data_IF_835383352812
#
_entry.id   IF_835383352812
#
_cell.length_a   1.000
_cell.length_b   1.000
_cell.length_c   1.000
_cell.angle_alpha   90.00
_cell.angle_beta   90.00
_cell.angle_gamma   90.00
#
_symmetry.space_group_name_H-M   'P 1'
#
loop_
_entity.id
_entity.type
_entity.pdbx_description
1 polymer ?
#
# COMPACT_ATOMS: atom_id res chain seq x y z
N UNK A 1 9.66 -52.35 -21.50
CA UNK A 1 9.24 -50.97 -21.43
C UNK A 1 8.22 -50.43 -20.48
N UNK A 2 8.25 -50.22 -19.04
CA UNK A 2 8.03 -49.69 -17.78
C UNK A 2 8.10 -48.19 -18.07
N UNK A 3 6.96 -47.54 -17.99
CA UNK A 3 6.68 -46.39 -17.40
C UNK A 3 6.60 -45.97 -15.77
N UNK A 4 7.64 -44.79 -15.85
CA UNK A 4 7.78 -44.06 -14.32
C UNK A 4 6.75 -42.86 -14.32
N UNK A 5 5.72 -43.02 -13.40
CA UNK A 5 5.43 -42.34 -12.57
C UNK A 5 6.04 -41.46 -11.72
N UNK A 6 6.40 -40.33 -11.64
CA UNK A 6 6.90 -39.65 -10.98
C UNK A 6 5.64 -38.91 -9.40
N UNK A 7 5.52 -40.12 -8.27
CA UNK A 7 4.88 -39.34 -7.12
C UNK A 7 5.73 -37.62 -6.67
N UNK A 8 4.91 -37.12 -6.92
CA UNK A 8 5.19 -35.82 -6.12
C UNK A 8 4.37 -35.65 -4.58
N UNK A 9 5.29 -36.34 -3.64
CA UNK A 9 4.63 -35.97 -2.33
C UNK A 9 4.44 -34.78 -1.78
N UNK A 10 3.44 -34.20 -2.16
CA UNK A 10 3.15 -32.77 -1.40
C UNK A 10 3.96 -32.94 0.25
N UNK A 11 4.93 -32.46 0.25
CA UNK A 11 5.04 -31.87 2.17
C UNK A 11 4.19 -30.70 2.46
N UNK A 12 3.42 -30.80 2.79
CA UNK A 12 2.14 -30.09 3.52
C UNK A 12 3.22 -29.42 4.65
N UNK A 13 3.99 -28.39 4.61
CA UNK A 13 4.30 -27.28 5.76
C UNK A 13 3.71 -27.16 6.71
N UNK A 14 3.70 -27.73 8.09
CA UNK A 14 3.48 -27.51 9.37
C UNK A 14 2.43 -25.45 9.64
N UNK A 15 1.57 -25.74 10.24
CA UNK A 15 0.87 -24.54 10.53
C UNK A 15 2.20 -23.76 11.25
N UNK A 16 2.37 -22.82 10.57
CA UNK A 16 3.50 -21.82 11.08
C UNK A 16 2.11 -21.07 12.68
N UNK A 17 3.04 -21.37 14.01
CA UNK A 17 2.40 -21.08 15.19
C UNK A 17 2.31 -19.31 14.77
N UNK A 18 1.73 -19.00 14.88
CA UNK A 18 1.48 -17.40 14.87
C UNK A 18 2.72 -16.93 15.51
N UNK A 19 3.97 -16.67 14.73
CA UNK A 19 4.96 -15.40 15.70
C UNK A 19 3.82 -14.66 15.93
N UNK A 20 3.67 -14.32 17.38
CA UNK A 20 3.03 -13.19 18.30
C UNK A 20 3.81 -12.14 17.35
N UNK A 21 2.59 -11.42 16.36
CA UNK A 21 2.54 -9.99 16.29
C UNK A 21 3.31 -9.46 17.08
N UNK A 22 4.37 -8.71 17.11
CA UNK A 22 5.15 -8.00 18.27
C UNK A 22 3.91 -7.11 18.41
N UNK A 23 3.76 -6.36 19.65
CA UNK A 23 2.65 -5.64 19.80
C UNK A 23 2.94 -4.22 19.20
N UNK A 24 2.08 -4.02 18.65
CA UNK A 24 2.17 -2.31 17.59
C UNK A 24 3.07 -1.39 18.00
N UNK A 25 4.20 -1.45 17.44
CA UNK A 25 4.75 0.08 17.57
C UNK A 25 4.76 1.16 17.55
N UNK A 26 2.96 0.91 16.86
CA UNK A 26 3.20 2.60 16.31
C UNK A 26 1.19 3.09 16.67
N UNK A 27 0.95 2.21 17.53
CA UNK A 27 -0.41 2.36 18.52
C UNK A 27 0.28 3.35 19.62
N UNK A 28 -0.28 4.55 19.44
CA UNK A 28 -0.33 5.97 20.54
C UNK A 28 1.57 5.72 20.98
N UNK A 29 2.44 5.56 20.00
CA UNK A 29 3.85 6.31 20.06
C UNK A 29 3.94 7.67 19.26
N UNK A 30 4.33 8.61 19.33
CA UNK A 30 4.44 9.55 18.71
C UNK A 30 5.78 9.13 16.72
N UNK A 31 5.13 9.54 15.66
CA UNK A 31 5.93 9.30 14.81
C UNK A 31 7.50 8.71 15.11
N UNK A 32 7.80 7.84 14.64
CA UNK A 32 9.42 7.76 14.75
C UNK A 32 10.63 9.21 14.74
N UNK A 33 9.88 9.79 13.62
CA UNK A 33 10.84 10.96 13.45
C UNK A 33 9.83 12.30 13.86
N UNK A 34 9.07 12.12 14.81
CA UNK A 34 8.02 13.31 15.05
C UNK A 34 7.59 14.16 13.64
N UNK A 35 7.57 14.07 12.63
CA UNK A 35 7.16 14.70 11.62
C UNK A 35 5.51 13.86 11.06
N UNK A 36 4.77 15.05 11.00
CA UNK A 36 3.14 14.58 10.26
C UNK A 36 3.62 14.86 9.24
N UNK A 37 2.37 14.51 8.42
CA UNK A 37 1.94 14.81 6.68
C UNK A 37 1.97 16.52 6.69
N UNK A 38 0.96 17.27 7.39
CA UNK A 38 0.77 18.43 7.52
C UNK A 38 2.48 18.98 7.43
N UNK A 39 3.21 18.74 8.32
CA UNK A 39 4.30 19.46 8.24
C UNK A 39 5.21 19.27 6.96
N UNK A 40 5.04 17.93 6.66
CA UNK A 40 6.02 18.14 4.93
C UNK A 40 5.92 18.84 3.88
N UNK A 41 4.68 19.50 3.99
CA UNK A 41 3.92 20.20 3.06
C UNK A 41 4.93 21.72 3.24
N UNK A 42 5.55 22.18 4.15
CA UNK A 42 5.62 23.39 4.82
C UNK A 42 7.13 23.43 4.25
N UNK A 43 7.85 21.97 4.56
CA UNK A 43 9.73 21.97 4.51
C UNK A 43 10.10 22.76 3.65
N UNK A 44 11.21 23.15 3.59
CA UNK A 44 12.02 24.00 2.54
C UNK A 44 12.61 22.60 1.97
N UNK A 45 13.42 22.93 0.27
CA UNK A 45 13.52 21.81 -0.47
C UNK A 45 14.88 20.94 0.15
N UNK A 46 15.62 21.87 1.15
CA UNK A 46 16.38 21.45 1.96
C UNK A 46 16.27 20.35 2.97
N UNK A 47 15.44 20.81 4.16
CA UNK A 47 14.65 20.47 5.34
C UNK A 47 13.40 18.88 4.43
N UNK A 48 13.44 19.09 3.72
CA UNK A 48 12.61 17.78 3.00
C UNK A 48 13.58 16.93 1.76
N UNK A 49 14.51 17.58 1.90
CA UNK A 49 16.08 16.53 1.04
C UNK A 49 16.15 15.68 2.53
N UNK A 50 16.76 16.38 4.07
CA UNK A 50 17.27 15.75 4.70
C UNK A 50 16.38 14.61 5.33
N UNK A 51 14.65 15.31 5.69
CA UNK A 51 13.91 14.41 5.97
C UNK A 51 13.85 13.13 5.04
N UNK A 52 13.62 13.35 3.41
CA UNK A 52 14.10 12.07 2.65
C UNK A 52 15.00 11.23 2.60
N UNK A 53 16.09 11.55 2.72
CA UNK A 53 17.41 10.51 3.44
C UNK A 53 17.13 9.77 4.43
N UNK A 54 16.88 10.71 5.59
CA UNK A 54 16.57 9.90 6.81
C UNK A 54 15.46 8.95 7.24
N UNK A 55 14.04 9.15 6.37
CA UNK A 55 13.35 8.37 6.12
C UNK A 55 14.08 7.04 5.70
N UNK A 56 14.62 7.26 4.70
CA UNK A 56 15.39 6.16 3.72
C UNK A 56 16.22 5.24 4.89
N UNK A 57 16.68 5.47 5.50
CA UNK A 57 17.52 4.58 6.33
C UNK A 57 17.15 4.10 7.60
N UNK A 58 15.34 4.06 7.57
CA UNK A 58 14.52 4.09 8.97
C UNK A 58 14.97 2.71 9.18
N UNK A 59 15.18 1.72 9.70
CA UNK A 59 14.97 0.11 9.97
C UNK A 59 13.55 -0.09 10.00
N UNK A 60 13.42 -0.81 9.67
CA UNK A 60 11.90 -1.80 9.26
C UNK A 60 11.64 -3.04 9.77
N UNK A 61 10.85 -3.26 9.96
CA UNK A 61 10.55 -4.97 10.24
C UNK A 61 10.62 -5.91 8.99
N UNK A 62 11.65 -6.91 9.23
CA UNK A 62 12.14 -8.11 8.03
C UNK A 62 10.53 -8.24 7.15
N UNK A 63 9.45 -8.34 7.80
CA UNK A 63 8.15 -8.54 7.08
C UNK A 63 7.46 -7.74 6.46
N UNK A 64 7.53 -6.37 5.94
CA UNK A 64 7.61 -5.24 5.53
C UNK A 64 8.35 -5.39 4.22
N UNK A 65 7.90 -4.80 3.49
CA UNK A 65 8.48 -4.60 1.96
C UNK A 65 9.70 -3.62 1.77
N UNK A 66 10.61 -3.92 1.56
CA UNK A 66 11.78 -2.59 1.61
C UNK A 66 11.76 -2.06 0.39
N UNK A 67 10.62 -1.13 0.56
CA UNK A 67 10.10 0.49 -0.19
C UNK A 67 10.36 1.44 0.46
N UNK A 68 10.80 2.39 -0.72
CA UNK A 68 11.02 3.98 -0.24
C UNK A 68 9.47 4.64 0.82
N UNK A 69 8.82 4.38 -0.10
CA UNK A 69 7.03 4.49 0.27
C UNK A 69 6.99 3.61 1.58
N UNK A 70 7.42 2.68 1.78
CA UNK A 70 6.98 1.09 2.74
C UNK A 70 8.24 2.12 4.42
N UNK A 71 8.91 2.66 4.57
CA UNK A 71 10.27 3.08 5.14
C UNK A 71 9.54 4.45 5.47
N UNK A 72 9.16 5.31 4.82
CA UNK A 72 8.07 6.69 4.91
C UNK A 72 7.55 6.68 5.74
N UNK A 73 6.19 5.57 5.44
CA UNK A 73 4.96 5.19 6.59
C UNK A 73 5.59 4.72 7.68
N UNK A 74 6.44 3.87 7.82
CA UNK A 74 6.88 3.24 9.01
C UNK A 74 7.57 4.62 10.39
N UNK A 75 8.32 5.52 9.49
CA UNK A 75 8.84 6.51 10.00
C UNK A 75 7.78 7.18 10.41
N UNK A 76 6.81 7.90 10.15
CA UNK A 76 6.22 8.74 10.18
C UNK A 76 4.59 8.42 10.88
N UNK A 77 4.76 6.89 11.31
CA UNK A 77 4.06 6.48 12.22
C UNK A 77 2.23 6.15 11.65
N UNK A 78 2.50 6.33 9.78
CA UNK A 78 1.36 6.16 8.95
C UNK A 78 0.76 4.48 8.57
N UNK A 79 0.13 4.36 9.61
CA UNK A 79 -0.31 3.10 9.36
C UNK A 79 -2.05 2.71 10.36
N UNK A 80 -2.83 4.10 9.93
CA UNK A 80 -3.70 4.22 10.63
C UNK A 80 -5.17 2.86 9.83
N UNK A 81 -5.69 1.86 10.63
CA UNK A 81 -6.44 0.88 10.64
C UNK A 81 -7.81 1.35 9.56
N UNK A 82 -8.27 0.50 8.55
CA UNK A 82 -9.03 0.66 7.88
C UNK A 82 -10.65 1.07 8.70
N UNK A 83 -11.96 1.82 8.73
CA UNK A 83 -13.16 1.32 9.70
C UNK A 83 -13.56 0.21 9.20
N UNK A 84 -13.72 -0.40 9.93
CA UNK A 84 -14.57 -2.03 9.70
C UNK A 84 -15.77 -2.02 9.56
N UNK A 85 -17.03 -1.95 9.03
CA UNK A 85 -18.39 -2.03 8.87
C UNK A 85 -19.16 -3.41 8.96
N UNK A 86 -20.23 -3.49 9.26
CA UNK A 86 -21.18 -4.68 8.54
C UNK A 86 -21.51 -4.52 7.14
N UNK A 87 -22.02 -5.91 6.59
CA UNK A 87 -22.34 -5.74 5.89
C UNK A 87 -23.49 -4.99 5.20
N UNK A 88 -24.44 -4.38 5.55
CA UNK A 88 -25.28 -3.77 5.50
C UNK A 88 -25.34 -2.45 4.95
N UNK A 89 -24.12 -1.64 6.18
CA UNK A 89 -23.41 -0.45 6.31
C UNK A 89 -22.85 -0.81 4.79
N UNK A 90 -21.82 -1.18 5.39
CA UNK A 90 -20.71 -1.46 3.74
C UNK A 90 -22.05 -1.28 2.11
N UNK A 91 -22.68 -1.74 2.18
CA UNK A 91 -23.96 -2.03 1.16
C UNK A 91 -24.13 -0.72 0.73
N UNK A 92 -24.68 0.16 1.65
CA UNK A 92 -25.10 1.14 1.75
C UNK A 92 -24.21 2.48 1.63
N UNK A 93 -23.24 2.37 2.14
CA UNK A 93 -21.66 3.12 1.19
C UNK A 93 -21.89 3.20 0.05
N UNK A 94 -21.55 1.71 -0.59
CA UNK A 94 -21.50 0.93 -1.96
C UNK A 94 -22.35 2.03 -3.10
N UNK A 95 -23.96 2.05 -2.70
CA UNK A 95 -24.37 2.49 -3.45
C UNK A 95 -23.92 3.91 -3.75
N UNK A 96 -23.10 4.55 -2.98
CA UNK A 96 -22.85 6.39 -3.47
C UNK A 96 -21.16 6.52 -3.75
N UNK A 97 -20.69 5.75 -4.05
CA UNK A 97 -19.42 5.34 -4.21
C UNK A 97 -18.77 3.81 -4.74
N UNK A 98 -18.10 4.15 -5.30
CA UNK A 98 -17.57 3.22 -6.05
C UNK A 98 -16.79 1.84 -5.52
N UNK A 99 -17.56 0.49 -5.20
CA UNK A 99 -16.63 -0.46 -4.59
C UNK A 99 -15.26 -0.86 -5.56
N UNK A 100 -14.26 -0.68 -4.01
CA UNK A 100 -12.89 -1.19 -4.56
C UNK A 100 -12.62 -2.31 -4.25
N UNK A 101 -11.79 -3.25 -5.07
CA UNK A 101 -11.44 -4.47 -5.09
C UNK A 101 -9.99 -4.90 -4.91
N UNK A 102 -9.55 -5.45 -4.14
CA UNK A 102 -7.99 -6.29 -3.71
C UNK A 102 -8.06 -7.74 -3.67
N UNK A 103 -7.46 -8.35 -5.09
CA UNK A 103 -7.34 -9.35 -4.60
C UNK A 103 -5.87 -9.57 -4.74
N UNK A 104 -5.30 -10.69 -3.92
CA UNK A 104 -4.03 -11.09 -3.21
C UNK A 104 -3.83 -12.37 -3.41
N UNK A 105 -2.48 -13.01 -3.94
CA UNK A 105 -2.18 -14.13 -4.49
C UNK A 105 -1.53 -14.60 -2.99
N UNK A 106 -0.98 -15.69 -2.42
CA UNK A 106 -0.20 -16.42 -1.86
C UNK A 106 1.59 -15.13 -1.96
N UNK A 107 2.20 -14.85 -1.30
CA UNK A 107 3.45 -14.16 -1.92
C UNK A 107 4.67 -14.15 -0.41
N UNK A 108 5.83 -13.80 -1.17
CA UNK A 108 6.85 -13.73 0.01
C UNK A 108 7.59 -12.26 -0.21
N UNK A 109 7.54 -11.64 1.17
CA UNK A 109 8.25 -10.67 1.24
C UNK A 109 9.28 -10.74 1.99
N UNK A 110 10.15 -9.88 1.37
CA UNK A 110 11.72 -10.40 1.98
C UNK A 110 12.16 -11.56 2.23
N UNK A 111 11.81 -12.42 1.84
CA UNK A 111 11.60 -13.98 2.11
C UNK A 111 11.18 -14.82 3.38
N UNK A 112 9.62 -13.86 3.90
CA UNK A 112 8.95 -14.52 4.60
C UNK A 112 7.84 -14.56 3.99
N UNK A 113 7.46 -15.92 4.01
CA UNK A 113 6.25 -16.25 2.81
C UNK A 113 4.63 -15.84 3.79
N UNK A 114 3.73 -15.45 3.03
CA UNK A 114 2.12 -14.95 3.27
C UNK A 114 1.04 -15.67 2.16
N UNK A 115 0.68 -16.06 3.10
CA UNK A 115 -0.86 -16.54 2.88
C UNK A 115 -1.96 -15.36 1.87
N UNK A 116 -2.37 -15.70 0.80
CA UNK A 116 -3.51 -14.44 0.41
C UNK A 116 -4.51 -14.28 1.49
N UNK A 117 -4.95 -15.12 2.91
CA UNK A 117 -5.59 -15.09 3.76
C UNK A 117 -4.41 -13.95 4.97
N UNK A 118 -3.59 -14.27 5.05
CA UNK A 118 -2.48 -13.30 5.88
C UNK A 118 -2.68 -12.16 5.21
N UNK A 119 -2.36 -11.68 4.44
CA UNK A 119 -2.51 -10.47 3.39
C UNK A 119 -3.50 -9.86 3.40
N UNK A 120 -4.79 -10.60 3.39
CA UNK A 120 -6.12 -9.54 4.14
C UNK A 120 -6.78 -9.35 5.30
N UNK A 121 -6.34 -10.42 6.41
CA UNK A 121 -6.38 -9.95 7.93
C UNK A 121 -5.32 -8.96 7.89
N UNK A 122 -3.45 -8.99 7.84
CA UNK A 122 -2.42 -7.83 8.16
C UNK A 122 -3.48 -6.30 7.13
N UNK A 123 -3.84 -6.73 6.53
CA UNK A 123 -5.02 -5.42 5.53
C UNK A 123 -5.84 -5.19 6.55
N UNK A 124 -6.65 -5.70 7.08
CA UNK A 124 -8.36 -5.15 7.45
C UNK A 124 -7.59 -5.06 9.19
N UNK A 125 -6.95 -5.59 9.93
CA UNK A 125 -6.80 -6.05 11.41
C UNK A 125 -5.43 -5.45 11.80
N UNK A 126 -4.45 -6.18 11.50
CA UNK A 126 -2.81 -6.28 11.38
C UNK A 126 -2.85 -4.74 11.92
N UNK A 127 -1.60 -5.35 13.31
CA UNK A 127 -0.84 -3.86 13.19
C UNK A 127 -0.07 -3.43 12.72
N UNK A 128 0.35 -3.83 11.31
CA UNK A 128 0.84 -3.08 10.71
C UNK A 128 0.48 -3.93 9.39
N UNK A 129 0.75 -3.49 8.15
CA UNK A 129 0.60 -3.64 6.47
C UNK A 129 1.76 -3.50 5.98
N UNK A 130 1.86 -4.48 4.78
CA UNK A 130 2.71 -4.29 3.50
C UNK A 130 2.20 -3.78 2.73
N UNK A 131 3.23 -2.59 1.89
CA UNK A 131 2.37 -2.19 0.50
C UNK A 131 3.42 -2.75 -0.60
N UNK A 132 2.70 -2.86 -1.89
CA UNK A 132 3.36 -3.39 -2.77
C UNK A 132 3.68 -2.85 -3.82
N UNK A 133 5.08 -3.01 -4.24
CA UNK A 133 5.78 -2.18 -5.93
C UNK A 133 4.86 -2.25 -6.97
N UNK A 134 4.47 -1.12 -7.34
CA UNK A 134 3.87 -1.46 -8.86
C UNK A 134 3.88 -0.16 -9.59
N UNK A 135 3.18 0.10 -11.06
CA UNK A 135 3.25 0.68 -12.17
C UNK A 135 2.73 2.11 -11.56
N UNK A 136 1.57 2.24 -10.79
CA UNK A 136 1.19 3.57 -10.75
C UNK A 136 1.52 4.15 -9.07
N UNK A 137 2.56 3.63 -8.96
CA UNK A 137 3.31 4.14 -7.35
C UNK A 137 3.50 2.83 -6.12
N UNK A 138 3.88 3.22 -5.44
CA UNK A 138 4.27 1.66 -4.61
C UNK A 138 2.86 1.83 -3.63
N UNK A 139 2.03 0.86 -3.45
CA UNK A 139 1.30 1.14 -2.72
C UNK A 139 0.06 -0.31 -2.13
N UNK A 140 -1.23 0.13 -1.55
CA UNK A 140 -2.13 -1.13 -1.41
C UNK A 140 -2.83 -0.55 -2.80
N UNK A 141 -3.11 -1.68 -3.89
CA UNK A 141 -3.67 -1.75 -5.34
C UNK A 141 -4.61 -2.26 -4.84
N UNK A 142 -5.57 -1.43 -5.80
CA UNK A 142 -6.83 -1.69 -5.65
C UNK A 142 -7.71 -1.59 -7.10
N UNK A 143 -9.10 -2.35 -7.46
CA UNK A 143 -9.61 -1.78 -8.48
C UNK A 143 -11.25 -1.68 -8.20
N UNK A 144 -12.01 -1.15 -9.39
CA UNK A 144 -13.33 -0.64 -9.56
C UNK A 144 -14.39 -1.58 -10.44
N UNK A 145 -13.10 -2.71 -10.70
CA UNK A 145 -13.43 -3.48 -11.19
C UNK A 145 -13.46 -5.16 -10.31
N UNK A 146 -14.37 -5.87 -10.05
CA UNK A 146 -14.31 -7.15 -9.16
C UNK A 146 -13.54 -8.30 -10.29
N UNK A 147 -14.20 -8.50 -11.49
CA UNK A 147 -13.37 -9.38 -12.49
C UNK A 147 -11.96 -8.59 -12.80
N UNK A 148 -11.82 -7.58 -12.89
CA UNK A 148 -10.67 -7.12 -13.58
C UNK A 148 -9.32 -7.28 -12.21
N UNK A 149 -9.70 -6.92 -10.87
CA UNK A 149 -9.05 -7.45 -9.66
C UNK A 149 -9.38 -8.97 -9.37
N UNK A 150 -9.98 -9.84 -9.68
CA UNK A 150 -9.78 -10.87 -9.81
C UNK A 150 -8.86 -11.77 -11.02
N UNK A 151 -8.30 -11.08 -11.55
CA UNK A 151 -7.59 -11.54 -12.96
C UNK A 151 -6.37 -11.14 -12.33
N UNK A 152 -5.90 -10.72 -11.92
CA UNK A 152 -4.46 -10.23 -10.97
C UNK A 152 -4.48 -11.64 -9.89
N UNK A 153 -5.34 -12.17 -9.53
CA UNK A 153 -5.33 -13.68 -8.53
C UNK A 153 -5.43 -14.47 -8.95
N UNK A 154 -5.47 -15.20 -10.92
CA UNK A 154 -5.31 -16.03 -11.85
C UNK A 154 -7.12 -16.48 -10.92
N UNK A 155 -7.72 -15.67 -10.68
CA UNK A 155 -9.24 -15.91 -9.91
C UNK A 155 -8.81 -16.94 -9.11
N UNK A 156 -7.83 -17.28 -8.00
CA UNK A 156 -7.42 -18.40 -7.09
C UNK A 156 -7.37 -17.39 -5.74
N UNK A 157 -6.55 -16.42 -5.90
CA UNK A 157 -6.42 -15.54 -4.66
C UNK A 157 -7.98 -14.87 -4.17
N UNK A 158 -7.39 -14.42 -2.62
CA UNK A 158 -8.51 -13.88 -2.24
C UNK A 158 -8.71 -12.60 -2.33
N UNK A 159 -10.06 -12.09 -2.42
CA UNK A 159 -10.43 -10.78 -2.57
C UNK A 159 -10.96 -9.95 -1.26
N UNK A 160 -10.69 -8.95 -1.45
CA UNK A 160 -11.68 -8.37 -0.24
C UNK A 160 -12.47 -6.80 -0.72
N UNK A 161 -13.03 -6.10 -0.23
CA UNK A 161 -14.03 -4.96 -0.73
C UNK A 161 -13.61 -3.90 -0.22
N UNK A 162 -13.84 -2.74 -0.32
CA UNK A 162 -13.70 -1.28 0.17
C UNK A 162 -14.50 -0.26 -0.43
N UNK A 163 -14.87 0.62 0.47
CA UNK A 163 -15.11 2.37 -0.07
C UNK A 163 -13.71 3.26 0.14
N UNK A 164 -13.95 3.98 -0.15
CA UNK A 164 -13.08 5.38 0.28
C UNK A 164 -14.04 6.12 1.14
N UNK A 165 -13.26 6.34 2.48
CA UNK A 165 -13.73 7.01 3.03
C UNK A 165 -13.90 9.14 3.20
N UNK A 166 -14.01 9.54 4.17
CA UNK A 166 -13.44 10.81 4.32
C UNK A 166 -12.50 11.53 4.60
N UNK A 167 -11.67 10.55 4.87
CA UNK A 167 -10.25 10.48 5.22
C UNK A 167 -9.28 10.93 3.70
N UNK A 168 -9.89 10.01 3.23
CA UNK A 168 -9.20 10.01 1.61
C UNK A 168 -9.05 11.33 0.98
N UNK A 169 -8.14 11.31 0.26
CA UNK A 169 -7.52 12.11 -0.27
C UNK A 169 -6.46 11.84 -1.75
N UNK A 170 -7.65 12.52 -2.64
CA UNK A 170 -7.41 11.08 -3.90
C UNK A 170 -6.86 12.42 -4.77
N UNK A 171 -5.47 12.01 -5.24
CA UNK A 171 -5.49 12.70 -6.91
C UNK A 171 -5.34 11.77 -7.87
N UNK A 172 -5.76 12.43 -9.18
CA UNK A 172 -5.32 11.30 -10.18
C UNK A 172 -3.87 11.53 -10.80
N UNK A 173 -3.33 10.18 -11.09
CA UNK A 173 -1.91 10.32 -11.78
C UNK A 173 -1.55 11.10 -12.49
N UNK A 174 -2.44 11.25 -13.27
CA UNK A 174 -1.95 12.63 -14.70
C UNK A 174 -1.90 13.84 -13.75
N UNK A 175 -2.84 13.85 -12.85
CA UNK A 175 -2.43 15.44 -11.71
C UNK A 175 -1.34 15.40 -11.42
N UNK A 176 -0.64 14.14 -10.48
CA UNK A 176 0.60 13.76 -9.55
C UNK A 176 1.59 14.21 -10.36
N UNK A 177 1.83 13.55 -11.69
CA UNK A 177 2.80 13.60 -12.61
C UNK A 177 3.03 14.86 -12.92
N UNK A 178 2.05 15.98 -13.53
CA UNK A 178 2.38 17.25 -13.54
C UNK A 178 2.52 18.27 -12.46
N UNK A 179 2.15 18.08 -11.28
CA UNK A 179 2.43 18.47 -10.19
C UNK A 179 3.50 18.41 -9.72
N UNK A 180 4.70 16.93 -9.92
CA UNK A 180 5.82 16.65 -9.53
C UNK A 180 6.55 16.71 -10.92
N UNK A 181 6.92 17.29 -11.96
CA UNK A 181 7.36 17.83 -12.69
C UNK A 181 7.52 19.40 -12.62
N UNK A 182 6.50 20.17 -12.04
CA UNK A 182 6.60 21.40 -11.66
C UNK A 182 7.56 21.82 -10.31
N UNK A 183 7.16 20.25 -9.45
CA UNK A 183 7.69 20.39 -8.07
C UNK A 183 9.42 20.61 -8.19
N UNK A 184 10.47 19.27 -8.87
CA UNK A 184 11.33 18.94 -9.33
C UNK A 184 12.18 19.95 -9.64
N UNK A 185 11.56 20.89 -10.71
CA UNK A 185 12.18 22.49 -10.91
C UNK A 185 12.45 23.10 -9.57
N UNK A 186 11.52 23.12 -9.24
CA UNK A 186 11.57 24.81 -7.73
C UNK A 186 12.46 23.98 -6.66
N UNK A 187 12.46 22.50 -6.82
CA UNK A 187 13.05 21.99 -5.47
C UNK A 187 14.08 20.67 -5.91
N UNK A 188 15.28 21.29 -6.55
CA UNK A 188 16.28 20.40 -6.91
C UNK A 188 17.03 19.48 -5.59
N UNK A 189 16.98 19.89 -4.04
CA UNK A 189 17.67 19.33 -3.36
C UNK A 189 16.70 18.13 -3.41
N UNK A 190 15.17 18.46 -2.61
CA UNK A 190 14.26 16.83 -2.75
C UNK A 190 14.27 16.24 -3.71
N UNK A 191 14.42 16.15 -4.88
CA UNK A 191 14.40 15.97 -6.15
C UNK A 191 15.61 15.20 -6.12
N UNK A 192 17.02 15.41 -5.10
CA UNK A 192 17.85 13.92 -5.35
C UNK A 192 17.44 13.21 -4.41
N UNK A 193 17.02 13.10 -3.03
CA UNK A 193 16.48 11.97 -2.16
C UNK A 193 15.48 11.69 -2.62
N UNK A 194 14.11 12.00 -3.52
CA UNK A 194 13.22 11.28 -3.70
C UNK A 194 13.89 10.07 -5.01
N UNK A 195 13.39 9.00 -4.64
CA UNK A 195 13.82 8.07 -4.87
C UNK A 195 14.63 7.56 -6.42
N UNK A 196 14.75 8.79 -7.27
CA UNK A 196 15.22 9.08 -8.39
C UNK A 196 17.27 8.33 -8.22
N UNK A 197 17.36 8.58 -7.28
CA UNK A 197 18.85 8.24 -7.26
C UNK A 197 18.93 6.93 -6.97
N UNK A 198 18.20 6.33 -6.46
CA UNK A 198 18.45 4.68 -6.20
C UNK A 198 17.35 3.82 -6.88
N UNK A 199 16.30 4.29 -7.46
CA UNK A 199 14.92 3.21 -7.70
C UNK A 199 15.19 3.35 -9.48
N UNK A 200 14.53 2.06 -9.48
CA UNK A 200 14.58 1.16 -10.76
C UNK A 200 13.35 1.84 -11.95
N UNK A 201 12.24 2.91 -11.00
CA UNK A 201 11.19 3.62 -12.00
C UNK A 201 10.77 4.71 -11.21
N UNK A 202 10.57 6.10 -12.38
CA UNK A 202 10.32 7.57 -11.71
C UNK A 202 8.67 7.22 -10.78
N UNK A 203 7.68 5.41 -10.47
CA UNK A 203 6.80 5.31 -9.77
C UNK A 203 7.22 4.95 -8.52
N UNK A 204 8.13 4.79 -7.87
CA UNK A 204 8.62 4.69 -6.37
C UNK A 204 8.44 6.35 -6.00
N UNK A 205 8.92 7.02 -6.68
CA UNK A 205 8.74 8.35 -6.09
C UNK A 205 7.72 8.87 -6.07
N UNK A 206 6.48 8.74 -7.01
CA UNK A 206 4.94 9.20 -6.58
C UNK A 206 4.15 9.11 -5.65
N UNK A 207 4.47 8.04 -4.86
CA UNK A 207 3.56 7.56 -3.57
C UNK A 207 4.47 8.64 -2.84
N UNK A 208 5.68 8.47 -2.72
CA UNK A 208 6.35 9.58 -1.45
C UNK A 208 5.95 11.22 -1.84
N UNK A 209 5.64 11.73 -3.09
CA UNK A 209 5.34 12.80 -3.51
C UNK A 209 3.76 12.98 -2.86
N UNK A 210 3.02 11.96 -3.21
CA UNK A 210 1.62 12.08 -3.09
C UNK A 210 1.26 12.43 -1.73
N UNK A 211 2.52 11.60 -0.69
CA UNK A 211 2.18 11.88 0.87
C UNK A 211 2.57 13.10 1.37
N UNK A 212 3.90 13.85 0.15
CA UNK A 212 4.11 14.96 0.76
C UNK A 212 3.52 16.34 0.39
N UNK A 213 2.50 15.98 -0.37
CA UNK A 213 1.42 16.53 -1.00
C UNK A 213 0.08 16.94 -0.07
N UNK A 214 -0.08 15.56 0.87
CA UNK A 214 -1.27 15.64 1.47
C UNK A 214 -1.96 14.69 0.99
N UNK A 215 -1.67 13.85 0.18
CA UNK A 215 -2.65 12.90 -0.55
C UNK A 215 -2.61 11.61 -0.19
N UNK A 216 -3.46 11.01 0.14
CA UNK A 216 -3.27 9.36 0.42
C UNK A 216 -3.79 8.55 -1.00
N UNK A 217 -4.22 8.43 -1.40
CA UNK A 217 -5.26 7.69 -2.60
C UNK A 217 -4.62 8.00 -4.38
N UNK A 218 -3.93 7.57 -5.18
CA UNK A 218 -3.58 7.48 -6.34
C UNK A 218 -4.58 7.25 -7.00
N UNK A 219 -5.52 7.79 -8.22
CA UNK A 219 -6.46 7.11 -8.75
C UNK A 219 -5.08 6.78 -10.71
N UNK A 220 -5.94 5.96 -11.26
CA UNK A 220 -5.14 5.83 -12.21
C UNK A 220 -6.49 5.12 -13.50
N UNK A 221 -6.86 6.35 -14.28
CA UNK A 221 -8.08 5.31 -15.22
C UNK A 221 -7.07 4.88 -16.39
N UNK A 222 -7.77 3.30 -16.41
CA UNK A 222 -7.17 2.29 -17.21
C UNK A 222 -8.57 2.37 -18.68
N UNK A 223 -8.18 1.14 -19.64
CA UNK A 223 -8.83 0.89 -20.73
C UNK A 223 -9.81 0.32 -20.03
N UNK A 224 -11.40 0.40 -21.01
CA UNK A 224 -12.33 -0.35 -20.63
C UNK A 224 -13.29 0.29 -18.98
N UNK A 225 -12.90 1.66 -18.96
CA UNK A 225 -13.49 2.55 -17.32
C UNK A 225 -13.09 1.70 -16.44
N UNK A 226 -12.46 1.21 -16.52
CA UNK A 226 -11.71 0.60 -14.61
C UNK A 226 -10.71 1.84 -14.45
N UNK A 227 -11.24 1.26 -13.29
CA UNK A 227 -10.03 2.67 -12.54
C UNK A 227 -9.17 2.12 -11.29
N UNK A 228 -7.63 2.30 -11.46
CA UNK A 228 -7.15 1.43 -10.60
C UNK A 228 -6.83 2.49 -9.33
N UNK A 229 -6.57 1.78 -8.04
CA UNK A 229 -6.69 2.83 -7.29
C UNK A 229 -5.33 2.28 -6.15
N UNK A 230 -4.05 3.18 -5.98
CA UNK A 230 -3.51 2.81 -5.11
C UNK A 230 -3.24 3.64 -3.78
N UNK A 231 -3.54 2.73 -2.72
CA UNK A 231 -4.09 3.04 -1.42
C UNK A 231 -2.72 3.01 -0.75
N UNK A 232 -2.15 5.03 -0.20
CA UNK A 232 -0.99 4.85 0.81
C UNK A 232 -1.49 4.44 2.10
N UNK A 233 -2.47 4.63 2.42
CA UNK A 233 -2.61 4.40 3.78
C UNK A 233 -3.98 3.97 4.18
N UNK A 234 -3.77 2.81 4.55
CA UNK A 234 -5.31 2.41 4.63
C UNK A 234 -6.67 2.91 5.67
N UNK A 235 -6.16 3.62 6.35
CA UNK A 235 -6.80 4.80 6.82
C UNK A 235 -8.34 5.21 5.99
N UNK A 236 -7.62 5.22 5.28
CA UNK A 236 -8.92 6.21 3.82
C UNK A 236 -9.99 5.04 3.50
N UNK A 237 -9.77 3.73 4.10
CA UNK A 237 -10.92 2.76 3.55
C UNK A 237 -11.94 2.42 4.16
N UNK A 238 -13.17 2.48 3.96
CA UNK A 238 -14.15 1.57 5.16
C UNK A 238 -14.55 0.26 4.35
N UNK A 239 -14.19 -0.72 5.13
CA UNK A 239 -14.25 -1.93 4.82
C UNK A 239 -15.35 -3.06 5.50
N UNK A 240 -15.55 -4.53 4.86
CA UNK A 240 -16.21 -5.23 5.01
C UNK A 240 -15.20 -6.54 5.71
N UNK A 241 -15.81 -7.49 6.02
CA UNK A 241 -14.53 -8.54 6.34
C UNK A 241 -15.49 -9.61 5.19
N UNK A 242 -16.19 -9.32 4.57
CA UNK A 242 -16.90 -10.40 3.18
C UNK A 242 -15.57 -10.63 2.75
N UNK A 243 -15.01 -11.34 2.05
CA UNK A 243 -14.55 -11.87 0.99
C UNK A 243 -15.40 -12.50 -0.40
N UNK A 244 -14.67 -12.04 -1.09
CA UNK A 244 -15.27 -11.67 -2.77
C UNK A 244 -15.32 -13.06 -3.42
#
# INVERSE_FOLDING_TARGET
MGGRGANFSRTVSPPIQTQQLQPDPLNGTQPPTGVTQAALANMSDQELHDFLIDVNKTDIPSFLSDLHLQRMLYAMGMNGKPEVVDQNTFDGLAQNSPVLYRTVNDTVVNGVPFTSGDCCDMLIDGDLTFVGRGIHGDGLYFSNSLSGSKAYGDHTGQTVGAVLNSKARVISETQLRQDYDAFVKSHPQARKALGFAKSHSAHDSYSQFALIRGYNVITSDQYGGETYYTVLDRSALTMTNKRY
#
